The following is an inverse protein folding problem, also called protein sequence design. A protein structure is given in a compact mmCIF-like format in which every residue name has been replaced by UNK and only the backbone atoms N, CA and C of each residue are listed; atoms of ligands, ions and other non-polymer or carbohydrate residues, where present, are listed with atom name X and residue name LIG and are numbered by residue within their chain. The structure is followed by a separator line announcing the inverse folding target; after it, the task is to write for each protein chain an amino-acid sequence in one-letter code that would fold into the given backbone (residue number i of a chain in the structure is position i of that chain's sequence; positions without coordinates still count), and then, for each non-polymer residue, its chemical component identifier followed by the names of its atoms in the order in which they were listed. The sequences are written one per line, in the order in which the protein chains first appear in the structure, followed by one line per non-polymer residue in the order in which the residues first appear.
data_IF_250300320441
#
_entry.id   IF_250300320441
#
_cell.length_a   1.000
_cell.length_b   1.000
_cell.length_c   1.000
_cell.angle_alpha   90.00
_cell.angle_beta   90.00
_cell.angle_gamma   90.00
#
_symmetry.space_group_name_H-M   'P 1'
#
loop_
_entity.id
_entity.type
_entity.pdbx_description
1 polymer ?
#
# COMPACT_ATOMS: atom_id res chain seq x y z
N UNK A 1 -19.05 7.39 24.39
CA UNK A 1 -18.02 8.29 23.96
C UNK A 1 -18.08 8.03 22.25
N UNK A 2 -17.45 8.81 21.19
CA UNK A 2 -17.66 8.73 20.12
C UNK A 2 -16.56 7.66 19.99
N UNK A 3 -16.76 6.67 19.23
CA UNK A 3 -15.57 5.75 19.13
C UNK A 3 -14.28 6.08 18.26
N UNK A 4 -12.96 6.10 18.51
CA UNK A 4 -12.41 6.98 18.54
C UNK A 4 -12.16 6.41 16.61
N UNK A 5 -12.12 7.41 15.86
CA UNK A 5 -12.22 7.12 14.38
C UNK A 5 -10.36 6.39 14.02
N UNK A 6 -10.16 5.23 13.51
CA UNK A 6 -9.19 4.17 13.14
C UNK A 6 -8.41 4.86 12.12
N UNK A 7 -7.55 5.98 13.30
CA UNK A 7 -6.02 5.58 12.72
C UNK A 7 -5.36 5.15 13.28
N UNK A 8 -5.23 4.09 11.67
CA UNK A 8 -3.94 3.31 11.48
C UNK A 8 -2.50 4.23 11.42
N UNK A 9 -1.45 3.85 11.77
CA UNK A 9 -1.29 2.99 12.94
C UNK A 9 -1.50 3.11 14.35
N UNK A 10 -1.58 2.36 15.02
CA UNK A 10 -1.50 2.61 16.85
C UNK A 10 -0.67 3.23 17.35
N UNK A 11 0.64 2.44 16.73
CA UNK A 11 2.48 2.58 17.64
C UNK A 11 2.87 3.83 17.30
N UNK A 12 3.55 3.71 18.61
CA UNK A 12 4.12 5.36 18.40
C UNK A 12 5.37 5.70 16.99
N UNK A 13 5.53 6.45 16.76
CA UNK A 13 6.69 6.85 15.60
C UNK A 13 6.29 7.69 14.21
N UNK A 14 6.76 7.71 13.26
CA UNK A 14 6.48 8.65 11.83
C UNK A 14 6.02 7.88 11.24
N UNK A 15 4.72 8.34 10.87
CA UNK A 15 3.73 7.65 9.74
C UNK A 15 3.45 8.64 8.66
N UNK A 16 2.88 8.52 7.68
CA UNK A 16 1.88 8.88 6.95
C UNK A 16 0.70 9.33 7.16
N UNK A 17 0.64 10.51 6.68
CA UNK A 17 -1.04 11.30 6.80
C UNK A 17 -1.81 10.60 5.80
N UNK A 18 -3.02 10.56 6.12
CA UNK A 18 -4.12 9.80 5.00
C UNK A 18 -4.11 11.17 3.88
N UNK A 19 -3.89 10.42 2.94
CA UNK A 19 -4.07 11.37 1.63
C UNK A 19 -5.25 12.10 1.32
N UNK A 20 -5.25 13.45 1.17
CA UNK A 20 -5.95 14.15 1.67
C UNK A 20 -7.33 14.34 0.14
N UNK A 21 -7.05 13.44 -0.89
CA UNK A 21 -7.45 13.54 -1.86
C UNK A 21 -8.79 12.38 -2.08
N UNK A 22 -10.40 12.48 -2.28
CA UNK A 22 -11.04 11.30 -2.68
C UNK A 22 -11.02 10.07 -3.63
N UNK A 23 -10.40 9.18 -3.25
CA UNK A 23 -9.98 8.74 -4.66
C UNK A 23 -11.29 8.42 -5.22
N UNK A 24 -12.30 8.17 -4.60
CA UNK A 24 -13.88 7.86 -5.06
C UNK A 24 -14.71 8.83 -5.99
N UNK A 25 -14.01 10.14 -5.87
CA UNK A 25 -13.92 11.39 -6.75
C UNK A 25 -14.43 11.15 -8.10
N UNK A 26 -15.23 11.98 -8.95
CA UNK A 26 -15.47 11.91 -10.18
C UNK A 26 -13.92 12.44 -11.31
N UNK A 27 -13.32 13.70 -11.07
CA UNK A 27 -11.69 13.33 -11.33
C UNK A 27 -10.77 12.08 -11.34
N UNK A 28 -11.18 11.38 -10.71
CA UNK A 28 -9.95 10.10 -10.21
C UNK A 28 -10.39 8.93 -11.39
N UNK A 29 -9.62 8.27 -12.26
CA UNK A 29 -9.76 7.18 -12.82
C UNK A 29 -8.72 6.12 -12.36
N UNK A 30 -9.04 5.28 -12.18
CA UNK A 30 -8.06 3.96 -11.66
C UNK A 30 -7.55 3.20 -13.30
N UNK A 31 -6.75 3.70 -14.00
CA UNK A 31 -6.37 3.36 -15.35
C UNK A 31 -6.08 1.72 -15.93
N UNK A 32 -5.24 1.19 -14.88
CA UNK A 32 -4.80 -0.42 -14.96
C UNK A 32 -4.44 -0.43 -13.82
N UNK A 33 -4.68 -2.20 -13.21
CA UNK A 33 -3.39 -2.54 -12.24
C UNK A 33 -2.74 -3.21 -13.24
N UNK A 34 -1.28 -3.16 -12.14
CA UNK A 34 -0.18 -4.24 -12.82
C UNK A 34 -0.61 -5.37 -12.37
N UNK A 35 -0.14 -6.38 -12.91
CA UNK A 35 0.33 -7.49 -12.50
C UNK A 35 1.39 -7.82 -12.40
N UNK A 36 1.87 -7.26 -11.69
CA UNK A 36 3.51 -7.30 -11.21
C UNK A 36 3.43 -8.61 -9.52
N UNK A 37 4.30 -9.31 -10.32
CA UNK A 37 4.71 -10.09 -9.04
C UNK A 37 5.67 -9.57 -7.90
N UNK A 38 4.76 -9.11 -7.14
CA UNK A 38 5.16 -8.18 -6.20
C UNK A 38 4.65 -8.85 -4.27
N UNK A 39 5.88 -9.46 -3.92
CA UNK A 39 4.93 -9.90 -3.23
C UNK A 39 4.43 -9.47 -1.91
N UNK A 40 3.68 -8.38 -1.85
CA UNK A 40 3.09 -7.86 -1.03
C UNK A 40 1.67 -7.09 -1.28
N UNK A 41 1.62 -6.70 -2.53
CA UNK A 41 0.91 -6.19 -3.18
C UNK A 41 0.19 -5.94 -4.35
N UNK A 42 -0.68 -5.62 -4.92
CA UNK A 42 -0.84 -4.84 -6.04
C UNK A 42 -0.84 -3.59 -6.48
N UNK A 43 -0.46 -3.00 -7.71
CA UNK A 43 0.29 -1.56 -7.86
C UNK A 43 -1.13 -1.01 -8.51
N UNK A 44 -1.88 0.00 -8.82
CA UNK A 44 -2.97 0.79 -9.59
C UNK A 44 -2.38 2.21 -10.04
N UNK A 45 -2.01 1.82 -11.73
CA UNK A 45 -2.08 3.42 -12.13
C UNK A 45 -3.19 3.99 -12.22
N UNK A 46 -3.53 5.30 -11.56
CA UNK A 46 -4.52 6.01 -11.33
C UNK A 46 -4.06 7.48 -11.89
N UNK A 47 -4.88 7.96 -12.35
CA UNK A 47 -4.97 9.22 -13.07
C UNK A 47 -5.82 10.05 -11.84
N UNK A 48 -5.33 11.41 -11.77
CA UNK A 48 -6.13 12.34 -10.75
C UNK A 48 -5.94 14.17 -11.08
N UNK A 49 -6.80 14.23 -11.83
CA UNK A 49 -6.62 15.57 -12.57
C UNK A 49 -5.93 15.32 -13.61
N UNK A 50 -4.65 16.49 -13.80
CA UNK A 50 -3.58 15.86 -14.96
C UNK A 50 -2.45 15.38 -14.97
N UNK A 51 -2.22 14.42 -13.00
CA UNK A 51 -1.18 13.86 -12.71
C UNK A 51 -1.58 12.63 -12.98
N UNK A 52 -0.45 11.41 -12.60
CA UNK A 52 -0.46 10.18 -12.39
C UNK A 52 0.39 9.51 -11.42
N UNK A 53 -0.33 8.42 -10.98
CA UNK A 53 -0.40 8.29 -9.16
C UNK A 53 0.17 6.61 -9.24
N UNK A 54 0.88 6.16 -8.78
CA UNK A 54 1.02 4.60 -8.12
C UNK A 54 -0.19 4.57 -7.32
N UNK A 55 -0.69 3.72 -7.03
CA UNK A 55 -1.30 3.03 -5.46
C UNK A 55 -1.30 1.62 -5.43
N UNK A 56 -0.01 1.62 -4.70
CA UNK A 56 0.22 0.01 -3.85
C UNK A 56 -0.71 -0.57 -3.23
N UNK A 57 -1.91 -1.12 -3.77
CA UNK A 57 -2.62 -1.76 -2.62
C UNK A 57 -2.08 -3.00 -2.13
N UNK A 58 -1.97 -3.09 -0.71
CA UNK A 58 -1.50 -4.18 -0.08
C UNK A 58 -2.38 -5.53 0.12
N UNK A 59 -2.01 -5.96 -0.23
CA UNK A 59 -3.14 -7.58 -0.61
C UNK A 59 -2.66 -8.55 0.77
N UNK A 60 -1.02 -8.40 1.40
CA UNK A 60 -1.24 -9.53 2.17
C UNK A 60 -1.93 -9.53 3.54
N UNK A 61 -2.77 -10.58 3.78
CA UNK A 61 -3.59 -10.31 4.92
C UNK A 61 -2.51 -10.28 5.93
N UNK A 62 -2.72 -10.01 6.94
CA UNK A 62 -1.89 -10.26 8.74
C UNK A 62 -1.23 -11.50 9.21
N UNK A 63 -2.18 -12.16 8.69
CA UNK A 63 -1.96 -13.90 8.99
C UNK A 63 -1.02 -14.44 7.87
N UNK A 64 -0.81 -14.43 6.79
CA UNK A 64 0.37 -14.80 5.74
C UNK A 64 1.75 -14.63 6.38
N UNK A 65 1.97 -13.51 6.84
CA UNK A 65 3.48 -13.52 7.61
C UNK A 65 3.40 -14.21 8.35
N UNK A 66 3.87 -15.15 9.00
CA UNK A 66 4.11 -16.07 9.91
C UNK A 66 5.12 -15.52 10.88
N UNK A 67 5.16 -13.80 11.20
CA UNK A 67 6.03 -13.62 12.04
C UNK A 67 6.65 -14.41 13.06
N UNK A 68 6.03 -15.51 13.42
CA UNK A 68 6.68 -16.68 14.37
C UNK A 68 7.76 -17.75 13.85
N UNK A 69 7.41 -17.63 12.58
CA UNK A 69 8.69 -18.63 11.47
C UNK A 69 10.01 -17.50 11.34
N UNK A 70 9.46 -16.38 11.59
CA UNK A 70 10.61 -15.49 11.25
C UNK A 70 11.27 -14.77 12.32
N UNK A 71 10.80 -14.54 13.44
CA UNK A 71 11.42 -13.77 14.65
C UNK A 71 11.63 -14.67 15.71
N UNK A 72 11.36 -16.00 15.56
CA UNK A 72 11.98 -17.69 16.14
C UNK A 72 10.40 -18.04 17.19
N UNK A 73 10.70 -19.01 17.86
CA UNK A 73 9.84 -19.66 18.89
C UNK A 73 10.04 -19.09 20.66
N UNK A 74 10.36 -18.15 20.63
CA UNK A 74 10.63 -17.75 21.90
C UNK A 74 9.15 -16.95 22.71
N UNK A 75 8.76 -17.84 23.64
CA UNK A 75 7.81 -17.86 24.17
C UNK A 75 6.61 -16.54 24.84
N UNK A 76 5.95 -16.40 24.85
CA UNK A 76 5.13 -15.74 25.53
C UNK A 76 4.58 -14.59 25.16
N UNK A 77 4.05 -13.94 24.16
CA UNK A 77 3.37 -12.94 23.72
C UNK A 77 1.90 -13.21 23.17
N UNK A 78 1.36 -13.85 23.95
CA UNK A 78 -0.51 -14.14 23.62
C UNK A 78 -1.01 -13.19 23.76
N UNK A 79 -0.06 -11.62 23.23
CA UNK A 79 -1.05 -10.48 23.28
C UNK A 79 0.15 -9.85 21.45
N UNK A 80 -0.55 -9.08 20.86
CA UNK A 80 -1.60 -8.91 20.69
C UNK A 80 -1.50 -8.45 18.85
N UNK A 81 -3.40 -8.88 18.25
CA UNK A 81 -3.57 -8.54 16.95
C UNK A 81 -2.16 -7.21 15.97
N UNK A 82 -2.05 -5.99 17.31
CA UNK A 82 -1.18 -5.16 16.88
C UNK A 82 -0.29 -5.42 17.22
N UNK A 83 0.93 -6.34 17.16
CA UNK A 83 2.29 -7.15 17.18
C UNK A 83 2.06 -7.73 15.22
N UNK A 84 1.43 -8.42 15.12
CA UNK A 84 1.50 -9.01 13.54
C UNK A 84 1.04 -7.81 12.44
N UNK A 85 0.01 -6.67 12.85
CA UNK A 85 -0.25 -5.41 11.92
C UNK A 85 1.21 -4.65 12.40
N UNK A 86 1.69 -4.23 13.61
CA UNK A 86 3.20 -3.82 12.95
C UNK A 86 3.91 -4.36 12.28
N UNK A 87 4.13 -5.18 12.34
CA UNK A 87 5.21 -6.19 11.09
C UNK A 87 4.17 -6.39 9.81
N UNK A 88 3.23 -5.77 9.39
CA UNK A 88 2.35 -6.25 8.38
C UNK A 88 2.80 -5.01 7.11
N UNK A 89 2.69 -5.54 6.09
CA UNK A 89 3.45 -4.66 5.30
C UNK A 89 3.37 -3.03 4.46
N UNK A 90 1.28 -3.37 5.37
CA UNK A 90 1.07 -1.68 4.99
C UNK A 90 2.03 -0.66 6.23
N UNK A 91 2.23 -0.97 7.34
CA UNK A 91 2.97 -0.93 8.44
C UNK A 91 4.55 -0.13 8.20
N UNK A 92 5.20 -1.54 7.55
CA UNK A 92 6.42 -1.30 7.13
C UNK A 92 6.72 -0.06 6.65
N UNK A 93 5.76 -0.38 5.23
CA UNK A 93 5.93 0.54 3.95
C UNK A 93 5.61 2.42 4.55
N UNK A 94 4.36 2.35 5.25
CA UNK A 94 3.68 3.57 5.93
C UNK A 94 4.88 4.15 7.06
N UNK A 95 5.68 3.28 7.66
CA UNK A 95 6.80 3.98 8.37
C UNK A 95 8.11 4.22 8.16
N UNK A 96 8.34 3.37 7.01
CA UNK A 96 9.87 3.66 6.12
C UNK A 96 9.45 5.40 5.47
N UNK A 97 8.37 5.82 4.96
CA UNK A 97 8.12 6.70 4.04
C UNK A 97 7.98 7.96 5.00
N UNK A 98 7.59 7.86 6.33
CA UNK A 98 6.46 8.50 7.12
C UNK A 98 8.34 9.19 7.47
N UNK A 99 9.27 8.42 8.02
CA UNK A 99 10.50 8.19 8.28
C UNK A 99 11.56 9.11 7.62
N UNK A 100 10.91 9.38 5.66
CA UNK A 100 12.01 10.03 5.30
C UNK A 100 10.95 11.13 5.36
N UNK A 101 10.24 11.08 5.10
CA UNK A 101 8.90 13.01 5.47
C UNK A 101 9.73 13.47 6.97
N UNK A 102 9.77 12.92 7.91
CA UNK A 102 10.41 13.61 9.48
C UNK A 102 11.56 14.03 9.11
N UNK A 103 12.58 13.35 8.41
CA UNK A 103 14.08 13.31 8.08
C UNK A 103 14.35 14.28 6.83
N UNK A 104 13.00 15.11 6.32
CA UNK A 104 13.07 15.74 4.86
C UNK A 104 14.26 15.13 4.18
N UNK A 105 14.33 13.86 4.19
CA UNK A 105 15.03 12.70 2.88
C UNK A 105 14.60 12.35 1.79
N UNK A 106 12.86 12.85 1.31
CA UNK A 106 12.33 12.40 0.48
C UNK A 106 12.95 12.48 -0.89
N UNK A 107 13.76 13.16 -1.25
CA UNK A 107 14.54 13.24 -2.11
C UNK A 107 15.33 11.99 -2.61
N UNK A 108 15.39 11.15 -2.11
CA UNK A 108 16.07 9.45 -2.15
C UNK A 108 14.85 8.53 -2.67
N UNK A 109 13.78 9.15 -2.38
CA UNK A 109 12.85 7.60 -2.61
C UNK A 109 11.65 8.48 -3.82
N UNK A 110 10.85 8.03 -4.34
CA UNK A 110 9.55 8.04 -5.60
C UNK A 110 8.95 9.10 -3.97
N UNK A 111 8.42 10.34 -4.17
CA UNK A 111 7.47 11.30 -3.67
C UNK A 111 5.92 10.36 -3.25
N UNK A 112 5.49 10.57 -1.85
CA UNK A 112 4.58 9.63 -1.49
C UNK A 112 3.46 10.85 -0.51
N UNK A 113 2.32 10.55 -1.12
CA UNK A 113 1.70 11.46 -0.52
C UNK A 113 0.54 11.49 0.85
N UNK A 114 0.69 10.10 0.69
CA UNK A 114 -0.08 9.41 2.32
C UNK A 114 -0.91 8.19 1.67
N UNK A 115 -1.95 7.87 3.22
CA UNK A 115 -2.42 6.60 2.88
C UNK A 115 -3.94 6.38 2.55
N UNK A 116 -4.15 5.51 1.78
CA UNK A 116 -5.81 5.45 1.21
C UNK A 116 -6.26 3.88 2.46
N UNK A 117 -7.61 3.96 2.18
CA UNK A 117 -8.41 2.86 2.78
C UNK A 117 -9.40 2.85 1.67
N UNK A 118 -9.31 1.81 1.02
CA UNK A 118 -10.44 1.33 0.03
C UNK A 118 -11.38 0.25 -0.04
N UNK A 119 -12.39 -0.31 -0.33
CA UNK A 119 -12.92 -1.41 -0.42
C UNK A 119 -12.50 -2.50 -1.63
N UNK A 120 -12.01 -3.61 -2.07
CA UNK A 120 -11.95 -4.21 -2.84
C UNK A 120 -13.71 -3.62 -4.13
N UNK A 121 -14.21 -3.86 -3.61
CA UNK A 121 -15.58 -3.31 -4.64
C UNK A 121 -15.32 -2.09 -5.24
N UNK A 122 -14.96 -1.06 -3.95
CA UNK A 122 -14.57 0.39 -4.88
C UNK A 122 -13.55 0.33 -5.70
N UNK A 123 -12.15 -0.71 -5.92
CA UNK A 123 -11.67 -0.58 -6.34
C UNK A 123 -11.53 -1.26 -7.86
N UNK A 124 -12.65 -2.11 -7.50
CA UNK A 124 -12.97 -2.84 -9.21
C UNK A 124 -13.86 -1.83 -9.89
N UNK A 125 -14.69 -1.00 -9.04
CA UNK A 125 -15.94 -0.38 -9.69
C UNK A 125 -14.79 0.82 -10.12
N UNK A 126 -13.99 1.48 -9.74
CA UNK A 126 -12.67 2.18 -10.43
C UNK A 126 -12.03 1.74 -11.16
N UNK A 127 -11.56 0.64 -11.47
CA UNK A 127 -10.81 -0.30 -12.49
C UNK A 127 -11.95 -0.42 -13.60
N UNK A 128 -12.50 -0.83 -13.58
CA UNK A 128 -14.22 -0.83 -14.70
C UNK A 128 -14.26 0.44 -15.53
N UNK A 129 -14.97 1.39 -14.36
CA UNK A 129 -15.29 2.35 -15.33
C UNK A 129 -13.83 2.66 -15.81
N UNK A 130 -12.56 2.74 -15.63
CA UNK A 130 -11.69 3.13 -16.59
C UNK A 130 -11.00 2.21 -17.54
N UNK A 131 -12.13 0.99 -18.24
CA UNK A 131 -11.92 0.45 -18.80
C UNK A 131 -10.84 -0.62 -18.54
N UNK A 132 -10.42 -0.82 -17.38
CA UNK A 132 -9.26 -1.48 -17.34
C UNK A 132 -9.49 -3.33 -17.24
N UNK A 133 -8.94 -4.51 -17.91
CA UNK A 133 -8.86 -5.69 -17.71
C UNK A 133 -9.23 -5.60 -16.20
N UNK A 134 -10.35 -6.84 -15.95
CA UNK A 134 -10.54 -7.29 -14.51
C UNK A 134 -9.38 -7.87 -13.79
N UNK A 135 -8.56 -7.63 -12.76
CA UNK A 135 -7.98 -8.56 -12.13
C UNK A 135 -8.47 -9.13 -11.21
N UNK A 136 -8.15 -10.51 -11.56
CA UNK A 136 -8.19 -11.80 -10.54
C UNK A 136 -7.17 -11.15 -9.28
N UNK A 137 -7.29 -11.51 -7.76
CA UNK A 137 -6.58 -11.36 -7.27
C UNK A 137 -6.63 -10.45 -5.60
N UNK A 138 -7.61 -9.41 -5.73
CA UNK A 138 -7.40 -8.21 -4.63
C UNK A 138 -8.48 -9.16 -3.85
N UNK A 139 -8.20 -9.40 -2.70
CA UNK A 139 -8.73 -10.45 -1.19
C UNK A 139 -9.99 -9.02 -1.09
N UNK A 140 -10.82 -9.86 -0.47
CA UNK A 140 -12.44 -9.64 -0.04
C UNK A 140 -11.88 -8.30 1.22
N UNK A 141 -12.80 -7.26 1.48
CA UNK A 141 -12.65 -6.73 2.27
C UNK A 141 -11.86 -5.23 2.13
N UNK A 142 -11.59 -4.37 3.51
CA UNK A 142 -11.06 -3.08 3.33
C UNK A 142 -9.39 -3.21 2.85
N UNK A 143 -9.23 -2.76 2.23
CA UNK A 143 -7.53 -2.55 1.35
C UNK A 143 -7.44 -1.22 1.69
N UNK A 144 -5.81 -1.08 2.41
CA UNK A 144 -4.81 0.12 2.65
C UNK A 144 -3.94 0.04 1.58
N UNK A 145 -4.02 1.00 1.24
CA UNK A 145 -2.87 1.68 -0.07
C UNK A 145 -2.09 2.95 0.11
N UNK A 146 -0.76 2.94 -0.39
CA UNK A 146 -0.17 4.01 -0.61
C UNK A 146 -0.01 4.62 -1.65
N UNK A 147 -0.10 6.16 -1.97
CA UNK A 147 -0.47 7.09 -2.89
C UNK A 147 1.38 7.56 -3.29
N UNK A 148 1.48 7.23 -4.38
CA UNK A 148 2.90 7.44 -5.21
C UNK A 148 2.97 8.23 -6.07
N UNK A 149 3.78 9.33 -6.66
CA UNK A 149 4.17 9.30 -8.03
C UNK A 149 4.39 8.52 -8.74
N UNK A 150 3.37 8.21 -9.90
CA UNK A 150 3.70 7.18 -11.14
C UNK A 150 5.31 7.42 -12.00
N UNK A 151 6.29 6.75 -12.07
CA UNK A 151 7.22 6.35 -12.90
C UNK A 151 7.00 5.79 -13.33
N UNK A 152 7.23 5.97 -15.01
CA UNK A 152 7.56 5.37 -16.02
C UNK A 152 8.41 4.07 -15.63
N UNK A 153 7.84 3.05 -15.82
CA UNK A 153 9.00 1.34 -15.79
C UNK A 153 9.89 2.00 -17.61
N UNK A 154 10.68 2.03 -16.86
CA UNK A 154 12.02 2.00 -18.63
C UNK A 154 12.42 0.07 -18.77
N UNK A 155 12.44 0.02 -20.00
CA UNK A 155 12.89 -1.54 -20.31
C UNK A 155 13.78 -1.74 -19.70
N UNK A 156 14.55 -1.35 -19.03
CA UNK A 156 16.09 -1.91 -18.44
C UNK A 156 15.92 -2.39 -17.05
N UNK A 157 14.64 -2.98 -16.35
CA UNK A 157 14.37 -3.98 -15.78
C UNK A 157 14.28 -5.52 -16.07
N UNK A 158 15.13 -5.27 -16.85
CA UNK A 158 15.40 -7.02 -17.33
C UNK A 158 14.94 -8.09 -15.56
N UNK A 159 14.60 -8.93 -16.35
CA UNK A 159 14.04 -10.04 -15.57
C UNK A 159 15.25 -10.79 -14.34
N UNK A 160 16.39 -10.08 -15.07
CA UNK A 160 17.57 -10.65 -14.21
C UNK A 160 17.92 -9.93 -13.00
N UNK A 161 17.70 -8.50 -13.07
CA UNK A 161 17.97 -7.23 -11.95
C UNK A 161 16.79 -8.20 -10.75
N UNK A 162 15.57 -8.25 -10.95
CA UNK A 162 14.54 -8.64 -9.90
C UNK A 162 15.04 -9.82 -8.87
N UNK A 163 15.62 -10.90 -9.70
CA UNK A 163 15.94 -12.25 -9.28
C UNK A 163 17.59 -11.72 -8.36
N UNK A 164 17.91 -10.50 -8.60
CA UNK A 164 19.54 -10.54 -7.88
C UNK A 164 18.95 -9.82 -6.74
N UNK A 165 18.47 -8.71 -6.24
CA UNK A 165 18.36 -8.05 -5.38
C UNK A 165 16.53 -8.21 -4.36
N UNK A 166 15.96 -9.46 -4.69
CA UNK A 166 14.93 -9.85 -4.02
C UNK A 166 15.47 -11.27 -3.62
#
# INVERSE_FOLDING_TARGET
MPKPKPWLPQEPGPKLPPYDINLMGPNVTFLKALDTDSAHGTIVKARVGRYLYAIKFLTTPPNVINTRDIYGRKGSWSCCDEFDWYFSPFENECRAFGRLKEQKAESIAVKVYGWVALTTRQIRRKLAAGGAPKLNGFPPGLLYGIVKDWVEITHWHDLKQRVTYD
#
